data_IF_357525113692
#
_entry.id   IF_357525113692
#
_cell.length_a   1.000
_cell.length_b   1.000
_cell.length_c   1.000
_cell.angle_alpha   90.00
_cell.angle_beta   90.00
_cell.angle_gamma   90.00
#
_symmetry.space_group_name_H-M   'P 1'
#
loop_
_entity.id
_entity.type
_entity.pdbx_description
1 polymer ?
#
# COMPACT_ATOMS: atom_id res chain seq x y z
N UNK A 1 1.09 -4.00 -16.69
CA UNK A 1 0.89 -4.58 -15.47
C UNK A 1 -0.78 -4.90 -15.06
N UNK A 2 -1.07 -5.92 -14.96
CA UNK A 2 -2.74 -5.76 -14.11
C UNK A 2 -2.15 -5.95 -12.27
N UNK A 3 -2.04 -5.12 -11.57
CA UNK A 3 -1.63 -5.60 -10.01
C UNK A 3 -3.36 -5.81 -9.51
N UNK A 4 -3.62 -7.21 -9.94
CA UNK A 4 -4.34 -7.93 -8.62
C UNK A 4 -4.07 -8.04 -7.36
N UNK A 5 -3.91 -6.91 -6.42
CA UNK A 5 -3.77 -6.95 -5.18
C UNK A 5 -4.88 -8.27 -4.76
N UNK A 6 -4.46 -9.39 -4.30
CA UNK A 6 -5.24 -9.77 -3.06
C UNK A 6 -4.91 -9.30 -1.90
N UNK A 7 -5.67 -8.82 -1.25
CA UNK A 7 -5.75 -7.86 0.11
C UNK A 7 -4.73 -8.96 0.58
N UNK A 8 -3.67 -8.00 1.41
CA UNK A 8 -2.21 -8.21 2.26
C UNK A 8 -3.17 -8.00 3.69
N UNK A 9 -3.82 -9.62 3.87
CA UNK A 9 -4.87 -9.93 4.96
C UNK A 9 -4.28 -9.69 6.58
N UNK A 10 -3.18 -9.44 7.09
CA UNK A 10 -2.47 -9.28 8.36
C UNK A 10 -2.16 -7.54 8.66
N UNK A 11 -1.73 -6.76 7.88
CA UNK A 11 -2.01 -5.36 8.39
C UNK A 11 -3.15 -4.43 7.95
N UNK A 12 -3.46 -4.86 6.78
CA UNK A 12 -5.00 -4.46 6.46
C UNK A 12 -6.50 -4.75 6.34
N UNK A 13 -6.55 -5.43 7.96
CA UNK A 13 -7.97 -6.58 7.99
C UNK A 13 -8.21 -5.29 9.50
N UNK A 14 -7.31 -4.84 10.11
CA UNK A 14 -7.86 -3.53 11.12
C UNK A 14 -8.78 -2.54 11.10
N UNK A 15 -8.73 -2.32 9.41
CA UNK A 15 -9.43 -0.80 9.36
C UNK A 15 -9.79 -0.69 7.90
N UNK A 16 -11.23 -0.72 7.73
CA UNK A 16 -11.23 0.02 6.16
C UNK A 16 -10.79 0.51 5.63
N UNK A 17 -9.60 0.14 5.12
CA UNK A 17 -8.57 1.36 4.08
C UNK A 17 -8.87 0.47 2.47
N UNK A 18 -9.56 1.40 2.09
CA UNK A 18 -10.16 1.28 0.93
C UNK A 18 -8.73 1.77 0.18
N UNK A 19 -8.19 0.98 -0.86
CA UNK A 19 -6.98 1.63 -1.47
C UNK A 19 -7.62 2.43 -3.03
N UNK A 20 -7.33 3.85 -3.24
CA UNK A 20 -7.82 4.83 -4.17
C UNK A 20 -6.61 4.73 -5.17
N UNK A 21 -6.36 3.88 -6.15
CA UNK A 21 -5.62 4.11 -7.64
C UNK A 21 -5.14 5.65 -7.86
N UNK A 22 -3.81 6.01 -7.40
CA UNK A 22 -3.83 7.07 -8.29
C UNK A 22 -2.50 7.37 -9.28
N UNK A 23 -1.47 6.47 -9.57
CA UNK A 23 -1.31 6.18 -10.55
C UNK A 23 -0.46 4.93 -10.65
N UNK A 24 0.44 4.19 -12.04
CA UNK A 24 0.77 3.46 -11.54
C UNK A 24 1.47 3.27 -13.04
N UNK A 25 2.93 2.67 -12.36
CA UNK A 25 4.14 2.85 -13.37
C UNK A 25 4.53 0.95 -13.47
N UNK A 26 5.33 1.18 -14.41
CA UNK A 26 5.99 -0.43 -14.97
C UNK A 26 6.88 -0.21 -15.62
N UNK A 27 8.50 -0.67 -14.82
CA UNK A 27 9.36 -0.92 -15.37
C UNK A 27 10.26 -2.31 -15.28
N UNK A 28 9.93 -2.70 -16.35
CA UNK A 28 10.72 -4.10 -16.21
C UNK A 28 9.68 -5.16 -15.42
N UNK A 29 10.62 -5.79 -14.67
CA UNK A 29 9.90 -6.89 -13.78
C UNK A 29 8.71 -6.11 -12.63
N UNK A 30 9.46 -4.73 -12.48
CA UNK A 30 8.60 -3.72 -11.58
C UNK A 30 7.90 -3.16 -11.97
N UNK A 31 6.34 -3.27 -10.92
CA UNK A 31 5.41 -2.43 -10.91
C UNK A 31 5.05 -1.32 -9.84
N UNK A 32 4.70 -0.24 -9.93
CA UNK A 32 4.97 1.03 -9.08
C UNK A 32 3.11 1.78 -8.99
N UNK A 33 2.55 1.36 -7.82
CA UNK A 33 1.42 1.99 -7.23
C UNK A 33 1.21 2.69 -6.02
N UNK A 34 0.84 4.00 -7.02
CA UNK A 34 0.77 5.58 -6.08
C UNK A 34 -0.98 5.61 -5.33
N UNK A 35 -1.14 5.53 -4.09
CA UNK A 35 -2.72 5.35 -3.59
C UNK A 35 -2.79 6.28 -2.95
N UNK A 36 -3.91 6.48 -2.39
CA UNK A 36 -4.84 7.31 -1.26
C UNK A 36 -5.78 6.54 -0.47
N UNK A 37 -6.17 6.99 0.32
CA UNK A 37 -7.27 6.07 1.38
C UNK A 37 -8.34 7.25 1.16
N UNK A 38 -9.53 7.13 1.95
CA UNK A 38 -10.62 8.00 1.31
C UNK A 38 -10.54 8.82 2.71
N UNK A 39 -9.49 9.17 3.78
CA UNK A 39 -9.53 10.06 4.64
C UNK A 39 -8.23 11.03 3.71
N UNK A 40 -7.32 10.75 2.91
CA UNK A 40 -6.20 11.18 2.18
C UNK A 40 -5.17 10.96 2.63
N UNK A 41 -4.52 9.65 3.19
CA UNK A 41 -3.28 9.30 3.46
C UNK A 41 -3.47 9.05 1.99
N UNK A 42 -1.52 8.34 1.87
CA UNK A 42 -1.04 9.04 0.77
C UNK A 42 0.69 7.66 0.88
N UNK A 43 -0.35 6.46 0.18
CA UNK A 43 1.11 5.57 -0.03
C UNK A 43 1.63 5.36 -1.33
N UNK A 44 2.98 4.48 -1.29
CA UNK A 44 3.56 3.99 -2.32
C UNK A 44 3.77 2.39 -2.51
N UNK A 45 3.57 1.78 -3.10
CA UNK A 45 3.79 0.41 -3.20
C UNK A 45 4.34 -0.21 -4.62
N UNK A 46 5.66 -0.90 -4.07
CA UNK A 46 6.75 -1.54 -5.02
C UNK A 46 6.60 -3.15 -5.20
N UNK A 47 6.38 -3.30 -6.01
CA UNK A 47 6.05 -4.86 -6.98
C UNK A 47 6.87 -5.73 -7.36
N UNK A 48 7.78 -6.42 -7.02
CA UNK A 48 8.55 -7.30 -8.21
C UNK A 48 7.63 -8.48 -8.83
N UNK A 49 7.25 -8.50 -10.24
CA UNK A 49 6.44 -9.67 -10.77
C UNK A 49 7.61 -10.52 -11.71
N UNK A 50 7.54 -11.52 -11.18
CA UNK A 50 8.36 -12.46 -11.93
C UNK A 50 7.65 -13.75 -12.14
N UNK A 51 7.51 -13.74 -13.89
CA UNK A 51 6.60 -15.58 -13.96
C UNK A 51 5.12 -14.91 -13.49
N UNK A 52 4.55 -14.03 -14.20
CA UNK A 52 3.08 -13.85 -13.25
C UNK A 52 3.01 -13.20 -12.00
N UNK A 53 3.80 -13.36 -10.83
CA UNK A 53 3.96 -13.32 -9.45
C UNK A 53 4.24 -12.32 -9.03
N UNK A 54 4.16 -11.87 -7.44
CA UNK A 54 4.62 -10.67 -6.97
C UNK A 54 5.53 -12.04 -6.34
N UNK A 55 7.34 -11.44 -6.54
CA UNK A 55 8.03 -12.36 -5.67
C UNK A 55 9.06 -11.14 -4.88
N UNK A 56 8.37 -9.90 -5.04
CA UNK A 56 8.86 -8.44 -3.36
C UNK A 56 8.07 -8.15 -3.33
N UNK A 57 7.87 -7.33 -2.61
CA UNK A 57 6.58 -6.24 -2.38
C UNK A 57 7.45 -5.51 -1.21
N UNK A 58 7.30 -4.07 -1.48
CA UNK A 58 7.22 -2.98 -0.32
C UNK A 58 5.89 -1.92 -0.64
N UNK A 59 5.61 -1.06 0.67
CA UNK A 59 5.22 -0.11 0.55
C UNK A 59 5.88 0.74 1.61
N UNK A 60 5.59 2.10 1.32
CA UNK A 60 5.89 3.39 1.93
C UNK A 60 4.78 3.91 1.93
N UNK A 61 4.30 4.55 3.10
CA UNK A 61 3.81 5.92 3.86
C UNK A 61 3.94 6.62 5.06
N UNK A 62 3.13 7.60 5.41
CA UNK A 62 3.26 7.53 6.72
C UNK A 62 2.85 6.84 8.04
N UNK A 63 3.65 6.69 8.48
CA UNK A 63 3.07 5.96 9.97
C UNK A 63 2.39 6.76 10.86
N UNK A 64 2.59 7.78 11.40
CA UNK A 64 2.56 8.78 12.17
C UNK A 64 1.33 9.45 11.66
N UNK A 65 0.55 9.73 10.48
CA UNK A 65 -0.25 10.16 9.77
C UNK A 65 -1.27 8.93 9.62
N UNK A 66 -0.61 7.82 9.58
CA UNK A 66 -1.85 6.74 9.61
C UNK A 66 -2.69 6.04 11.11
N UNK A 67 -1.69 6.62 12.00
CA UNK A 67 -1.99 6.21 13.67
C UNK A 67 -3.09 7.34 14.00
N UNK A 68 -2.35 8.84 13.54
CA UNK A 68 -3.51 9.54 14.16
C UNK A 68 -5.18 9.85 13.35
N UNK A 69 -5.04 9.16 12.37
CA UNK A 69 -6.37 9.03 11.18
C UNK A 69 -6.67 7.92 11.65
N UNK A 70 -6.76 7.05 12.15
CA UNK A 70 -7.24 5.86 12.45
C UNK A 70 -7.25 5.81 14.23
N UNK A 71 -7.11 6.81 14.76
CA UNK A 71 -7.20 7.43 16.31
C UNK A 71 -5.94 5.79 16.89
N UNK A 72 -5.58 5.48 16.56
CA UNK A 72 -4.45 4.57 17.18
C UNK A 72 -3.43 4.56 18.06
N UNK A 73 -3.09 4.00 19.10
CA UNK A 73 -1.51 4.54 19.94
C UNK A 73 -0.67 4.85 19.21
N UNK A 74 0.07 6.14 19.90
CA UNK A 74 1.19 6.48 19.17
C UNK A 74 1.95 5.83 19.93
N UNK A 75 3.24 5.01 19.77
CA UNK A 75 4.49 4.83 20.61
C UNK A 75 4.93 5.90 20.89
N UNK A 76 4.58 5.95 22.50
CA UNK A 76 6.18 7.15 23.02
C UNK A 76 7.07 5.93 23.46
N UNK A 77 8.42 6.44 23.09
CA UNK A 77 9.56 6.00 23.33
C UNK A 77 10.00 5.62 24.62
#
# INVERSE_FOLDING_TARGET
VTINLPVIATAFSIADMTCITENIFEDGEWAILEWKDPLGLRGCGFFKVVDGKIKFQRGYWDNLSFLKNHNLPIPTE
#
